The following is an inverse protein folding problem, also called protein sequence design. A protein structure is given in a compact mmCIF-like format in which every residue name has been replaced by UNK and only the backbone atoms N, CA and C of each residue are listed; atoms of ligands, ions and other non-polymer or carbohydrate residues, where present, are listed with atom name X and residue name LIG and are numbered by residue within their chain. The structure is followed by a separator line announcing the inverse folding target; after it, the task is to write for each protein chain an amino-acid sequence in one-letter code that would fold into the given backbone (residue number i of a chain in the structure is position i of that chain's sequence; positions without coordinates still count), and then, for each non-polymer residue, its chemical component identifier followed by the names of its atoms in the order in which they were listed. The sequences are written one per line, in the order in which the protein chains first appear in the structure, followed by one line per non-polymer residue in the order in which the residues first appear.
data_IF_582301336987
#
_entry.id   IF_582301336987
#
_cell.length_a   1.000
_cell.length_b   1.000
_cell.length_c   1.000
_cell.angle_alpha   90.00
_cell.angle_beta   90.00
_cell.angle_gamma   90.00
#
_symmetry.space_group_name_H-M   'P 1'
#
loop_
_entity.id
_entity.type
_entity.pdbx_description
1 polymer ?
#
# COMPACT_ATOMS: atom_id res chain seq x y z
N UNK A 1 -8.13 5.82 6.31
CA UNK A 1 -7.88 7.05 5.45
C UNK A 1 -9.07 7.68 5.23
N UNK A 2 -9.61 7.63 3.44
CA UNK A 2 -10.30 8.65 2.77
C UNK A 2 -11.90 8.78 3.79
N UNK A 3 -12.31 7.32 4.11
CA UNK A 3 -13.69 7.50 5.68
C UNK A 3 -13.12 8.57 6.36
N UNK A 4 -12.26 8.38 6.87
CA UNK A 4 -11.52 9.25 8.55
C UNK A 4 -11.74 10.58 8.01
N UNK A 5 -10.75 11.44 6.90
CA UNK A 5 -10.93 12.31 6.35
C UNK A 5 -12.61 13.15 5.71
N UNK A 6 -13.47 12.21 6.24
CA UNK A 6 -14.65 12.58 5.07
C UNK A 6 -14.60 12.90 3.63
N UNK A 7 -13.89 12.55 3.14
CA UNK A 7 -13.50 12.96 1.91
C UNK A 7 -13.45 14.61 1.55
N UNK A 8 -12.60 14.63 2.19
CA UNK A 8 -11.66 16.09 2.77
C UNK A 8 -10.74 15.82 2.27
N UNK A 9 -9.59 17.36 1.79
CA UNK A 9 -8.23 17.25 1.28
C UNK A 9 -8.03 15.90 -0.12
N UNK A 10 -7.09 15.98 -0.39
CA UNK A 10 -6.03 15.15 -1.62
C UNK A 10 -5.69 14.49 -1.02
N UNK A 11 -5.55 13.01 -1.53
CA UNK A 11 -4.42 12.08 -1.44
C UNK A 11 -3.85 11.32 -2.72
N UNK A 12 -2.94 11.52 -2.67
CA UNK A 12 -1.57 10.95 -3.77
C UNK A 12 -1.29 9.73 -3.06
N UNK A 13 -1.41 8.39 -4.16
CA UNK A 13 -0.43 7.48 -3.84
C UNK A 13 1.06 7.44 -4.72
N UNK A 14 1.97 7.25 -3.72
CA UNK A 14 3.12 7.52 -4.50
C UNK A 14 3.70 5.92 -5.20
N UNK A 15 3.37 4.66 -4.58
CA UNK A 15 3.98 3.91 -5.06
C UNK A 15 2.50 3.08 -6.48
N UNK A 16 2.84 2.11 -7.02
CA UNK A 16 1.97 1.35 -8.01
C UNK A 16 2.45 -0.09 -7.88
N UNK A 17 1.27 -0.84 -8.48
CA UNK A 17 1.82 -2.55 -7.99
C UNK A 17 2.25 -2.73 -9.95
N UNK A 18 3.34 -2.62 -10.26
CA UNK A 18 4.24 -3.00 -11.42
C UNK A 18 4.45 -4.45 -11.62
N UNK A 19 4.70 -5.14 -10.58
CA UNK A 19 5.46 -6.21 -10.43
C UNK A 19 4.39 -7.33 -10.75
N UNK A 20 4.20 -8.43 -11.55
CA UNK A 20 3.12 -9.35 -11.06
C UNK A 20 4.06 -10.77 -10.57
N UNK A 21 2.84 -11.77 -9.82
CA UNK A 21 3.72 -12.28 -9.13
C UNK A 21 2.76 -13.66 -9.38
N UNK A 22 3.18 -14.87 -9.80
CA UNK A 22 2.73 -16.30 -10.54
C UNK A 22 2.41 -17.19 -9.54
N UNK A 23 1.70 -18.23 -9.41
CA UNK A 23 1.04 -18.86 -8.48
C UNK A 23 0.64 -20.19 -9.35
N UNK A 24 0.91 -21.32 -8.75
CA UNK A 24 0.82 -22.49 -9.29
C UNK A 24 -0.66 -22.70 -8.87
N UNK A 25 -1.58 -23.51 -9.67
CA UNK A 25 -3.22 -24.39 -8.65
C UNK A 25 -2.49 -25.35 -7.59
N UNK A 26 -3.21 -25.21 -6.67
CA UNK A 26 -3.74 -26.43 -6.05
C UNK A 26 -3.80 -27.75 -6.35
N UNK A 27 -2.60 -29.01 -5.86
CA UNK A 27 -3.32 -30.07 -6.33
C UNK A 27 -2.17 -30.53 -7.77
N UNK A 28 -1.11 -29.50 -7.92
CA UNK A 28 -0.69 -29.92 -9.48
C UNK A 28 1.17 -30.05 -8.52
N UNK A 29 1.85 -31.39 -8.97
CA UNK A 29 3.11 -31.60 -8.70
C UNK A 29 4.25 -30.46 -9.41
N UNK A 30 5.25 -30.12 -9.02
CA UNK A 30 6.38 -29.68 -9.21
C UNK A 30 6.97 -30.15 -10.39
N UNK A 31 7.48 -29.20 -11.32
CA UNK A 31 7.68 -29.28 -12.79
C UNK A 31 7.06 -28.22 -13.82
N UNK A 32 6.66 -28.81 -14.95
CA UNK A 32 5.79 -27.89 -16.33
C UNK A 32 6.14 -26.52 -16.42
N UNK A 33 6.67 -26.16 -15.72
CA UNK A 33 7.14 -24.41 -16.22
C UNK A 33 6.79 -23.27 -15.11
N UNK A 34 5.81 -22.04 -15.47
CA UNK A 34 5.80 -20.95 -14.47
C UNK A 34 4.25 -20.86 -14.59
N UNK A 35 3.56 -20.41 -13.35
CA UNK A 35 2.70 -20.48 -13.18
C UNK A 35 1.51 -19.40 -13.99
N UNK A 36 0.11 -18.63 -14.23
CA UNK A 36 -0.08 -17.95 -14.31
C UNK A 36 -0.02 -16.61 -13.72
N UNK A 37 0.27 -14.97 -13.99
CA UNK A 37 -0.04 -14.16 -12.60
C UNK A 37 -1.07 -14.02 -12.19
N UNK A 38 -0.85 -13.79 -10.75
CA UNK A 38 -2.29 -13.93 -9.58
C UNK A 38 -2.56 -12.59 -9.21
N UNK A 39 -1.42 -12.22 -8.91
CA UNK A 39 -1.37 -10.76 -7.68
C UNK A 39 0.06 -9.68 -8.41
N UNK A 40 -0.18 -8.40 -7.72
CA UNK A 40 0.77 -7.91 -8.54
C UNK A 40 1.07 -7.37 -7.29
N UNK A 41 2.60 -6.75 -7.06
CA UNK A 41 3.06 -6.03 -5.73
C UNK A 41 3.79 -4.66 -6.13
N UNK A 42 3.92 -4.22 -4.91
CA UNK A 42 4.79 -2.94 -5.23
C UNK A 42 5.69 -3.02 -4.26
N UNK A 43 7.07 -2.90 -4.66
CA UNK A 43 8.61 -3.33 -3.55
C UNK A 43 9.09 -1.92 -3.26
N UNK A 44 8.43 -2.06 -1.92
CA UNK A 44 8.65 -1.03 -0.52
C UNK A 44 10.49 -0.72 0.05
N UNK A 45 11.36 -0.29 -0.08
CA UNK A 45 12.35 -0.05 0.73
C UNK A 45 11.87 0.93 2.03
N UNK A 46 12.88 0.86 2.77
CA UNK A 46 12.86 1.65 3.95
C UNK A 46 13.06 3.16 3.47
N UNK A 47 12.75 4.21 3.34
CA UNK A 47 12.27 5.87 3.31
C UNK A 47 11.60 6.02 2.35
N UNK A 48 10.89 5.12 1.63
CA UNK A 48 9.42 5.27 0.57
C UNK A 48 8.71 5.93 1.26
N UNK A 49 8.35 6.98 0.66
CA UNK A 49 7.20 7.53 0.53
C UNK A 49 5.62 6.99 0.47
N UNK A 50 4.42 6.27 0.83
CA UNK A 50 4.07 5.62 0.41
C UNK A 50 2.45 6.30 -0.15
N UNK A 51 1.80 7.56 0.87
CA UNK A 51 1.07 8.11 0.71
C UNK A 51 1.18 9.97 0.91
N UNK A 52 0.61 10.45 0.19
CA UNK A 52 0.57 11.87 0.93
C UNK A 52 -0.58 11.93 0.43
N UNK A 53 -0.79 13.29 1.74
CA UNK A 53 -2.32 13.85 1.97
C UNK A 53 -1.83 15.45 1.52
N UNK A 54 -2.71 16.25 1.54
CA UNK A 54 -2.80 17.74 1.80
C UNK A 54 -4.57 18.59 1.86
N UNK A 55 -4.38 19.18 2.64
CA UNK A 55 -5.74 20.25 3.09
C UNK A 55 -6.42 19.74 3.86
N UNK A 56 -5.78 18.78 5.07
CA UNK A 56 -6.80 18.48 6.41
C UNK A 56 -5.65 18.95 7.70
N UNK A 57 -6.06 19.20 8.37
CA UNK A 57 -5.19 19.53 9.95
C UNK A 57 -4.27 17.97 10.44
N UNK A 58 -3.29 18.50 10.91
CA UNK A 58 -2.25 17.94 11.33
C UNK A 58 -2.90 16.33 11.99
N UNK A 59 -3.98 17.11 12.82
CA UNK A 59 -4.16 15.89 13.93
C UNK A 59 -5.37 14.94 12.90
N UNK A 60 -5.69 15.17 12.00
CA UNK A 60 -6.99 14.46 11.55
C UNK A 60 -5.85 13.59 10.37
N UNK A 61 -4.30 13.99 9.83
CA UNK A 61 -3.75 13.51 9.10
C UNK A 61 -3.30 12.53 9.81
N UNK A 62 -2.87 12.57 10.97
CA UNK A 62 -1.88 12.05 12.17
C UNK A 62 -3.19 10.30 12.15
N UNK A 63 -4.06 10.94 12.85
CA UNK A 63 -4.99 9.36 12.94
C UNK A 63 -5.37 9.05 11.63
N UNK A 64 -5.74 9.33 9.99
CA UNK A 64 -6.24 8.80 9.41
C UNK A 64 -4.82 8.20 8.95
N UNK A 65 -3.74 7.99 8.84
CA UNK A 65 -2.36 7.64 8.65
C UNK A 65 -2.45 6.62 9.67
N UNK A 66 -2.65 6.47 10.85
CA UNK A 66 -2.38 5.61 12.04
C UNK A 66 -3.26 4.39 11.59
N UNK A 67 -4.34 4.84 10.79
CA UNK A 67 -5.26 3.90 10.86
C UNK A 67 -5.73 3.07 9.27
N UNK A 68 -4.25 3.66 8.32
CA UNK A 68 -3.87 3.08 7.55
C UNK A 68 -2.55 2.23 7.92
N UNK A 69 -1.67 2.63 8.70
CA UNK A 69 -0.87 1.97 8.88
C UNK A 69 -0.96 0.29 9.69
N UNK A 70 -2.05 0.24 10.15
CA UNK A 70 -2.45 -0.95 10.84
C UNK A 70 -3.28 -2.09 9.50
N UNK A 71 -3.14 -1.39 8.58
CA UNK A 71 -3.71 -2.64 7.14
C UNK A 71 -2.31 -2.75 5.95
N UNK A 72 -1.24 -2.51 6.45
CA UNK A 72 0.20 -2.46 6.01
C UNK A 72 0.78 -3.28 6.22
N UNK A 73 1.34 -4.56 6.02
CA UNK A 73 2.96 -5.17 6.39
C UNK A 73 4.04 -4.44 6.47
N UNK A 74 4.07 -3.99 6.57
CA UNK A 74 5.23 -2.85 7.08
C UNK A 74 4.83 -1.85 7.71
N UNK A 75 6.45 -1.73 8.76
CA UNK A 75 6.32 -0.60 10.08
C UNK A 75 6.43 0.63 8.84
N UNK A 76 5.59 1.54 9.66
CA UNK A 76 5.36 2.99 8.92
C UNK A 76 5.47 4.21 9.60
N UNK A 77 6.14 5.81 9.43
CA UNK A 77 6.31 6.53 10.08
C UNK A 77 5.65 8.05 9.47
N UNK A 78 4.97 8.53 10.52
CA UNK A 78 4.22 9.68 9.70
C UNK A 78 5.38 10.87 9.58
N UNK A 79 5.49 11.91 8.49
CA UNK A 79 6.25 12.86 8.25
C UNK A 79 5.42 14.05 7.73
N UNK A 80 6.23 15.09 8.74
CA UNK A 80 5.09 16.21 8.47
C UNK A 80 6.29 17.26 7.30
N UNK A 81 5.56 18.36 6.52
CA UNK A 81 7.01 18.96 6.20
C UNK A 81 7.31 20.16 6.50
#
# INVERSE_FOLDING_TARGET
MTRHVKRGGKIWLRIFPDKPVSKKPLETRMGKGKGNPEFWVAVVKPGRMLYEMEGVSEPIAKEAFRLAAHKLSVATRFVAK
#
